data_IF_183354070504
#
_entry.id   IF_183354070504
#
_cell.length_a   1.000
_cell.length_b   1.000
_cell.length_c   1.000
_cell.angle_alpha   90.00
_cell.angle_beta   90.00
_cell.angle_gamma   90.00
#
_symmetry.space_group_name_H-M   'P 1'
#
loop_
_entity.id
_entity.type
_entity.pdbx_description
1 polymer ?
#
# COMPACT_ATOMS: atom_id res chain seq x y z
N UNK A 1 31.07 -0.49 13.46
CA UNK A 1 29.91 0.23 14.12
C UNK A 1 28.97 0.77 13.55
N UNK A 2 29.15 2.17 13.25
CA UNK A 2 28.74 3.08 11.92
C UNK A 2 28.82 2.70 10.63
N UNK A 3 29.42 2.06 10.20
CA UNK A 3 29.73 1.33 8.74
C UNK A 3 28.33 0.51 8.57
N UNK A 4 28.29 -0.73 9.49
CA UNK A 4 27.22 -1.46 9.70
C UNK A 4 25.73 -1.23 9.58
N UNK A 5 25.76 -0.21 10.30
CA UNK A 5 24.60 0.46 10.40
C UNK A 5 23.87 0.90 9.40
N UNK A 6 24.81 1.42 8.37
CA UNK A 6 24.82 1.91 7.19
C UNK A 6 24.39 0.79 5.61
N UNK A 7 24.44 0.05 6.09
CA UNK A 7 24.37 -1.55 5.40
C UNK A 7 22.87 -1.63 5.55
N UNK A 8 22.15 -1.98 6.53
CA UNK A 8 20.51 -1.74 6.87
C UNK A 8 19.88 -1.00 6.28
N UNK A 9 20.23 0.07 6.07
CA UNK A 9 19.55 1.38 4.94
C UNK A 9 20.12 1.14 3.44
N UNK A 10 20.43 0.60 2.91
CA UNK A 10 20.50 0.42 1.31
C UNK A 10 19.36 0.13 0.54
N UNK A 11 19.03 0.27 -0.81
CA UNK A 11 17.64 0.71 -1.35
C UNK A 11 17.07 -0.81 -1.23
N UNK A 12 18.24 -1.74 -1.17
CA UNK A 12 17.73 -3.21 -1.45
C UNK A 12 17.03 -3.70 0.05
N UNK A 13 17.57 -3.06 1.20
CA UNK A 13 17.22 -3.37 2.66
C UNK A 13 15.71 -2.84 2.83
N UNK A 14 15.34 -1.15 2.71
CA UNK A 14 14.11 -0.73 2.81
C UNK A 14 13.31 -1.13 1.62
N UNK A 15 13.42 -2.04 0.69
CA UNK A 15 12.55 -2.48 -0.01
C UNK A 15 12.18 -3.45 0.38
N UNK A 16 13.06 -4.41 1.17
CA UNK A 16 12.80 -5.59 1.97
C UNK A 16 11.92 -5.55 2.87
N UNK A 17 12.42 -4.49 3.74
CA UNK A 17 11.44 -4.09 5.19
C UNK A 17 9.86 -3.61 4.96
N UNK A 18 10.01 -3.12 3.55
CA UNK A 18 8.53 -2.33 3.29
C UNK A 18 8.38 -3.41 3.51
N UNK A 19 8.54 -4.46 1.97
CA UNK A 19 7.89 -5.31 1.40
C UNK A 19 7.33 -6.30 3.01
N UNK A 20 8.30 -7.01 4.14
CA UNK A 20 8.02 -7.49 5.11
C UNK A 20 7.25 -7.01 6.27
N UNK A 21 7.37 -5.81 6.72
CA UNK A 21 6.87 -5.05 6.91
C UNK A 21 5.11 -4.77 6.86
N UNK A 22 4.75 -5.01 6.04
CA UNK A 22 2.92 -5.15 5.24
C UNK A 22 2.64 -6.31 5.42
N UNK A 23 3.35 -7.53 5.29
CA UNK A 23 2.41 -9.14 5.74
C UNK A 23 2.07 -8.92 6.25
N UNK A 24 2.33 -8.64 7.81
CA UNK A 24 1.59 -9.05 9.02
C UNK A 24 0.12 -8.25 9.15
N UNK A 25 0.14 -7.07 8.46
CA UNK A 25 -1.32 -6.60 8.41
C UNK A 25 -1.81 -6.97 7.05
N UNK A 26 -1.61 -7.80 6.27
CA UNK A 26 -2.17 -8.47 5.22
C UNK A 26 -2.42 -9.86 5.75
N UNK A 27 -2.24 -10.53 6.47
CA UNK A 27 -2.08 -11.61 7.21
C UNK A 27 -3.38 -11.40 7.93
N UNK A 28 -3.45 -10.46 8.72
CA UNK A 28 -4.79 -9.98 9.61
C UNK A 28 -6.34 -9.00 8.56
N UNK A 29 -5.57 -9.06 7.85
CA UNK A 29 -7.18 -8.29 6.93
C UNK A 29 -7.75 -9.31 6.02
N UNK A 30 -6.91 -10.85 5.99
CA UNK A 30 -7.34 -11.73 4.97
C UNK A 30 -7.66 -12.71 5.80
N UNK A 31 -7.21 -13.32 7.17
CA UNK A 31 -7.06 -14.64 7.57
C UNK A 31 -8.26 -14.13 9.06
N UNK A 32 -7.86 -13.07 9.89
CA UNK A 32 -8.35 -12.55 10.52
C UNK A 32 -9.24 -11.51 10.77
N UNK A 33 -10.21 -11.25 9.68
CA UNK A 33 -10.88 -9.63 9.52
C UNK A 33 -11.87 -9.60 10.83
N UNK A 34 -12.35 -10.52 12.01
CA UNK A 34 -13.06 -10.41 12.63
C UNK A 34 -12.41 -10.07 14.15
N UNK A 35 -10.93 -10.06 13.93
CA UNK A 35 -10.03 -10.47 15.43
C UNK A 35 -9.88 -8.95 15.68
N UNK A 36 -9.73 -8.93 17.01
CA UNK A 36 -9.54 -7.23 17.97
C UNK A 36 -8.23 -6.74 17.03
N UNK A 37 -7.29 -7.80 17.11
CA UNK A 37 -5.71 -7.42 16.28
C UNK A 37 -6.28 -6.69 15.08
N UNK A 38 -7.13 -7.01 14.00
CA UNK A 38 -7.09 -7.02 12.67
C UNK A 38 -7.92 -5.41 13.50
N UNK A 39 -8.87 -5.12 13.94
CA UNK A 39 -9.52 -3.88 14.47
C UNK A 39 -8.29 -2.59 14.64
N UNK A 40 -7.39 -3.20 15.77
CA UNK A 40 -6.49 -1.99 16.19
C UNK A 40 -5.31 -1.92 15.76
N UNK A 41 -5.12 -2.85 14.78
CA UNK A 41 -3.27 -2.66 13.50
C UNK A 41 -3.72 -2.61 12.94
N UNK A 42 -4.37 -4.32 12.13
CA UNK A 42 -4.17 -3.70 10.19
C UNK A 42 -5.44 -2.74 9.80
N UNK A 43 -6.31 -2.19 10.80
CA UNK A 43 -7.78 -1.42 10.44
C UNK A 43 -7.32 -0.12 10.95
N UNK A 44 -6.52 0.55 11.81
CA UNK A 44 -5.74 1.09 11.93
C UNK A 44 -5.45 2.53 11.28
N UNK A 45 -4.86 3.61 12.24
CA UNK A 45 -3.90 4.75 11.49
C UNK A 45 -1.97 3.79 11.33
N UNK A 46 -1.99 2.89 12.40
CA UNK A 46 -1.08 2.65 12.69
C UNK A 46 0.31 1.74 11.48
N UNK A 47 -0.31 0.87 10.25
CA UNK A 47 0.07 0.82 9.20
C UNK A 47 0.42 1.94 8.29
N UNK A 48 -0.52 2.14 7.98
CA UNK A 48 -0.43 3.86 7.28
C UNK A 48 0.64 4.93 7.25
N UNK A 49 0.81 5.31 8.81
CA UNK A 49 1.62 5.75 9.56
C UNK A 49 3.08 5.26 9.53
N UNK A 50 3.11 4.22 9.97
CA UNK A 50 4.60 2.97 9.76
C UNK A 50 5.40 3.45 8.17
N UNK A 51 4.34 3.00 7.46
CA UNK A 51 4.56 3.01 5.91
C UNK A 51 4.98 4.49 5.09
N UNK A 52 4.18 5.73 5.83
CA UNK A 52 4.26 7.24 5.67
C UNK A 52 5.66 7.47 5.78
N UNK A 53 6.11 7.04 7.23
CA UNK A 53 7.18 7.35 7.66
C UNK A 53 8.33 6.48 7.42
N UNK A 54 7.79 5.33 6.84
CA UNK A 54 9.26 5.61 5.64
C UNK A 54 9.34 5.74 4.37
N UNK A 55 8.13 6.02 4.25
CA UNK A 55 8.47 6.88 2.68
C UNK A 55 9.28 8.15 2.93
N UNK A 56 8.75 9.00 4.25
CA UNK A 56 9.97 10.47 4.62
C UNK A 56 10.51 9.83 4.68
N UNK A 57 11.26 8.70 5.44
CA UNK A 57 12.25 8.11 5.16
C UNK A 57 13.78 7.98 3.61
N UNK A 58 12.68 7.36 2.87
CA UNK A 58 13.30 7.39 1.56
C UNK A 58 13.37 8.25 1.33
N UNK A 59 12.26 9.33 1.04
CA UNK A 59 12.49 10.82 0.60
C UNK A 59 13.54 11.52 1.01
N UNK A 60 13.86 11.32 2.12
CA UNK A 60 15.35 12.44 3.00
C UNK A 60 16.06 11.55 2.13
N UNK A 61 16.54 10.21 2.28
CA UNK A 61 17.73 9.73 1.05
C UNK A 61 17.93 10.28 -0.06
N UNK A 62 16.89 10.25 -0.63
CA UNK A 62 16.43 10.87 -1.70
C UNK A 62 17.60 11.56 -2.03
N UNK A 63 16.76 13.00 -1.37
CA UNK A 63 17.36 14.60 -1.21
C UNK A 63 18.63 14.59 -1.01
N UNK A 64 19.11 13.51 -0.12
CA UNK A 64 20.47 14.20 0.19
C UNK A 64 21.24 13.07 -0.96
N UNK A 65 21.09 12.24 -1.89
CA UNK A 65 21.68 11.56 -2.76
C UNK A 65 21.28 12.52 -4.33
N UNK A 66 21.12 13.79 -3.97
CA UNK A 66 20.67 15.35 -5.50
C UNK A 66 19.33 14.91 -5.94
N UNK A 67 18.59 14.35 -5.53
CA UNK A 67 17.25 13.75 -6.32
C UNK A 67 16.63 15.56 -6.33
N UNK A 68 16.47 15.82 -7.88
CA UNK A 68 16.01 17.17 -8.44
C UNK A 68 14.15 16.90 -8.34
N UNK A 69 13.61 18.12 -7.49
CA UNK A 69 12.70 18.07 -6.68
C UNK A 69 11.82 18.64 -8.35
N UNK A 70 12.27 19.74 -8.67
CA UNK A 70 11.23 19.99 -10.55
C UNK A 70 11.55 19.24 -11.13
N UNK A 71 12.06 18.17 -10.76
CA UNK A 71 11.58 16.94 -12.02
C UNK A 71 10.73 15.83 -12.19
N UNK A 72 10.02 16.43 -10.58
CA UNK A 72 8.22 16.14 -10.20
C UNK A 72 7.34 16.75 -11.19
N UNK A 73 7.45 17.69 -11.42
CA UNK A 73 6.30 18.24 -12.29
C UNK A 73 6.45 17.48 -13.60
N UNK A 74 8.07 16.88 -14.28
CA UNK A 74 7.94 16.49 -15.33
C UNK A 74 6.73 15.25 -15.83
N UNK A 75 6.40 14.58 -14.38
CA UNK A 75 5.53 13.36 -14.33
C UNK A 75 4.40 13.49 -15.29
N UNK A 76 3.97 14.79 -15.36
CA UNK A 76 2.53 14.73 -16.30
C UNK A 76 3.32 15.47 -17.55
N UNK A 77 4.16 15.56 -18.07
CA UNK A 77 4.58 16.42 -19.14
C UNK A 77 4.33 15.45 -20.04
N UNK A 78 4.78 13.46 -19.82
CA UNK A 78 4.49 12.72 -20.37
C UNK A 78 5.03 11.10 -20.51
N UNK A 79 5.06 10.22 -20.64
CA UNK A 79 5.21 8.45 -20.24
C UNK A 79 7.09 8.59 -20.48
N UNK A 80 7.48 9.15 -21.43
CA UNK A 80 9.31 9.32 -21.45
C UNK A 80 9.67 9.66 -20.13
N UNK A 81 8.98 10.88 -19.57
CA UNK A 81 9.46 11.59 -17.80
C UNK A 81 9.64 10.67 -17.17
N UNK A 82 8.38 10.18 -17.01
CA UNK A 82 8.19 8.94 -16.15
C UNK A 82 8.95 7.75 -16.01
N UNK A 83 9.46 7.26 -17.15
CA UNK A 83 10.08 5.96 -17.67
C UNK A 83 11.58 6.76 -17.18
N UNK A 84 11.99 8.08 -17.41
CA UNK A 84 13.56 8.32 -16.57
C UNK A 84 13.23 8.28 -15.16
N UNK A 85 12.37 8.87 -14.99
CA UNK A 85 12.29 9.19 -13.20
C UNK A 85 12.89 7.56 -12.67
N UNK A 86 12.06 6.29 -13.19
CA UNK A 86 12.12 5.29 -12.50
C UNK A 86 13.44 4.69 -13.25
N UNK A 87 14.12 5.18 -13.67
CA UNK A 87 15.64 4.29 -13.46
C UNK A 87 16.30 5.00 -12.59
N UNK A 88 16.00 6.14 -11.76
CA UNK A 88 16.79 6.24 -10.04
C UNK A 88 15.74 5.11 -9.46
N UNK A 89 16.47 4.43 -8.91
CA UNK A 89 16.55 3.67 -7.61
C UNK A 89 15.52 3.93 -6.25
N UNK A 90 16.18 5.27 -5.82
CA UNK A 90 14.83 5.53 -4.93
C UNK A 90 13.68 6.27 -5.11
N UNK A 91 13.55 6.72 -6.32
CA UNK A 91 12.47 7.22 -6.47
C UNK A 91 11.23 5.74 -7.34
N UNK A 92 12.06 4.43 -7.59
CA UNK A 92 11.13 3.68 -7.88
C UNK A 92 10.89 3.22 -6.73
N UNK A 93 11.64 2.70 -5.73
CA UNK A 93 11.29 2.68 -3.85
C UNK A 93 10.21 3.54 -3.72
N UNK A 94 10.43 5.00 -4.03
CA UNK A 94 9.30 5.47 -3.09
C UNK A 94 7.85 5.20 -4.21
N UNK A 95 7.86 5.44 -5.37
CA UNK A 95 6.87 4.51 -6.00
C UNK A 95 6.66 3.22 -5.23
N UNK A 96 6.97 2.47 -5.04
CA UNK A 96 6.52 1.25 -4.95
C UNK A 96 6.09 1.55 -2.99
N UNK A 97 6.59 1.97 -2.39
CA UNK A 97 6.41 2.32 -1.07
C UNK A 97 4.70 3.13 -0.88
N UNK A 98 4.63 3.96 -1.92
CA UNK A 98 3.42 4.49 -1.98
C UNK A 98 2.19 3.48 -2.52
N UNK A 99 2.80 2.33 -3.41
CA UNK A 99 1.89 1.52 -4.12
C UNK A 99 1.35 0.46 -3.03
N UNK A 100 2.14 -0.25 -2.27
CA UNK A 100 1.85 -0.84 -1.27
C UNK A 100 1.28 0.00 -0.15
N UNK A 101 1.12 0.84 0.19
CA UNK A 101 0.78 2.31 1.41
C UNK A 101 -0.82 2.27 0.59
N UNK A 102 -1.07 2.30 -0.28
CA UNK A 102 -2.41 2.44 -1.09
C UNK A 102 -3.11 0.98 -1.04
N UNK A 103 -2.34 0.17 -1.53
CA UNK A 103 -3.18 -0.80 -1.67
C UNK A 103 -3.86 -1.28 -0.28
N UNK A 104 -2.91 -1.54 0.48
CA UNK A 104 -2.85 -1.72 2.39
C UNK A 104 -3.94 -0.84 3.08
N UNK A 105 -4.25 0.61 2.02
CA UNK A 105 -5.22 1.00 2.80
C UNK A 105 -6.54 0.88 1.73
N UNK A 106 -6.72 0.45 0.86
CA UNK A 106 -7.35 0.26 0.27
C UNK A 106 -8.07 -1.23 0.55
N UNK A 107 -7.64 -2.24 1.22
CA UNK A 107 -7.70 -3.71 1.57
C UNK A 107 -8.30 -3.39 3.30
N UNK A 108 -7.81 -2.02 3.50
CA UNK A 108 -8.35 -2.01 4.72
C UNK A 108 -10.06 -1.48 4.90
N UNK A 109 -9.90 -0.51 3.67
CA UNK A 109 -11.27 0.35 3.32
C UNK A 109 -12.61 -0.81 2.82
N UNK A 110 -11.82 -1.85 1.67
CA UNK A 110 -12.87 -3.13 1.40
C UNK A 110 -12.95 -4.05 2.78
N UNK A 111 -12.36 -3.94 3.73
CA UNK A 111 -13.10 -5.03 5.05
C UNK A 111 -13.78 -4.35 5.50
N UNK A 112 -13.69 -2.49 5.84
CA UNK A 112 -15.01 -2.26 6.45
C UNK A 112 -15.91 -1.83 6.00
N UNK A 113 -15.96 -1.54 4.63
CA UNK A 113 -17.20 -1.82 3.41
C UNK A 113 -17.91 -3.06 3.64
N UNK A 114 -17.24 -4.37 3.33
CA UNK A 114 -17.75 -5.58 3.19
C UNK A 114 -18.33 -5.41 5.01
N UNK A 115 -17.66 -5.15 5.92
CA UNK A 115 -18.91 -5.37 7.09
C UNK A 115 -19.92 -4.98 7.13
N UNK A 116 -20.64 -3.61 6.33
CA UNK A 116 -21.61 -3.21 7.05
C UNK A 116 -22.51 -4.16 6.03
N UNK A 117 -22.18 -4.62 5.32
CA UNK A 117 -22.84 -5.97 4.08
C UNK A 117 -22.77 -6.98 4.32
N UNK A 118 -22.19 -7.20 5.33
CA UNK A 118 -22.38 -9.01 6.11
C UNK A 118 -21.95 -9.58 5.12
N UNK A 119 -20.63 -9.14 4.51
CA UNK A 119 -20.34 -10.02 3.02
C UNK A 119 -19.10 -11.33 3.64
N UNK A 120 -20.02 -12.63 3.37
CA UNK A 120 -19.22 -13.93 3.88
C UNK A 120 -17.64 -13.34 3.72
N UNK A 121 -16.71 -13.88 4.67
CA UNK A 121 -15.11 -13.74 4.88
C UNK A 121 -14.35 -14.65 4.03
N UNK A 122 -14.79 -15.73 3.22
CA UNK A 122 -14.09 -16.73 2.35
C UNK A 122 -14.28 -15.62 1.19
N UNK A 123 -15.55 -15.37 0.80
CA UNK A 123 -15.94 -14.80 -0.12
C UNK A 123 -15.13 -13.23 -0.69
N UNK A 124 -15.16 -12.61 0.62
CA UNK A 124 -14.21 -11.57 0.59
C UNK A 124 -12.69 -11.54 1.08
N UNK A 125 -11.80 -13.10 0.95
CA UNK A 125 -10.73 -13.08 1.21
C UNK A 125 -9.94 -13.21 -0.41
N UNK A 126 -10.60 -13.59 -1.31
CA UNK A 126 -10.86 -13.40 -2.86
C UNK A 126 -10.21 -11.96 -3.02
N UNK A 127 -10.96 -10.97 -3.32
CA UNK A 127 -10.74 -9.37 -3.58
C UNK A 127 -9.34 -8.96 -2.52
N UNK A 128 -9.52 -9.35 -1.41
CA UNK A 128 -8.34 -8.86 -0.81
C UNK A 128 -7.00 -9.45 -0.78
N UNK A 129 -7.06 -10.63 -1.67
CA UNK A 129 -5.77 -11.10 -2.24
C UNK A 129 -5.12 -10.76 -3.41
N UNK A 130 -6.63 -10.41 -4.33
CA UNK A 130 -5.90 -9.59 -5.56
C UNK A 130 -5.79 -8.23 -5.60
N UNK A 131 -6.45 -7.46 -4.71
CA UNK A 131 -5.49 -6.13 -3.89
C UNK A 131 -4.30 -5.99 -3.36
N UNK A 132 -3.94 -7.05 -2.70
CA UNK A 132 -2.53 -7.20 -2.31
C UNK A 132 -1.64 -6.94 -3.26
N UNK A 133 -1.64 -7.75 -4.33
CA UNK A 133 -1.49 -7.72 -5.66
C UNK A 133 -1.26 -7.18 -6.62
N UNK A 134 -2.47 -6.68 -6.52
CA UNK A 134 -2.57 -5.74 -8.07
C UNK A 134 -4.51 -4.90 -7.42
N UNK A 135 -3.55 -4.11 -5.99
CA UNK A 135 -4.57 -3.03 -5.96
C UNK A 135 -6.20 -2.39 -6.87
N UNK A 136 -6.00 -1.90 -8.04
CA UNK A 136 -7.13 -1.75 -8.51
C UNK A 136 -7.74 -2.54 -9.11
N UNK A 137 -7.31 -3.88 -9.86
CA UNK A 137 -8.18 -5.14 -9.57
C UNK A 137 -8.89 -5.97 -8.43
N UNK A 138 -8.04 -5.49 -7.47
CA UNK A 138 -9.18 -6.38 -6.25
C UNK A 138 -9.95 -5.49 -6.14
N UNK A 139 -9.99 -4.03 -6.01
CA UNK A 139 -11.27 -3.04 -5.83
C UNK A 139 -12.15 -3.61 -6.76
N UNK A 140 -11.76 -4.00 -8.15
CA UNK A 140 -12.74 -3.82 -9.31
C UNK A 140 -13.97 -4.91 -8.92
N UNK A 141 -12.77 -6.24 -8.88
CA UNK A 141 -13.59 -7.58 -8.18
C UNK A 141 -15.03 -7.16 -6.92
N UNK A 142 -13.84 -6.36 -6.24
CA UNK A 142 -14.38 -6.25 -4.87
C UNK A 142 -15.96 -5.34 -4.88
N UNK A 143 -15.86 -4.63 -6.06
CA UNK A 143 -17.01 -3.70 -5.98
C UNK A 143 -18.11 -4.73 -7.26
N UNK A 144 -17.78 -5.71 -8.09
CA UNK A 144 -19.09 -6.60 -8.59
C UNK A 144 -19.65 -7.75 -7.48
N UNK A 145 -19.08 -7.81 -6.37
CA UNK A 145 -19.13 -8.30 -4.92
C UNK A 145 -20.21 -7.68 -4.37
N UNK A 146 -19.57 -6.37 -4.16
CA UNK A 146 -20.54 -5.69 -3.26
C UNK A 146 -22.07 -5.07 -3.97
N UNK A 147 -21.81 -4.91 -5.46
CA UNK A 147 -23.39 -4.42 -6.03
C UNK A 147 -24.42 -6.22 -5.38
N UNK A 148 -23.69 -7.42 -5.66
CA UNK A 148 -24.57 -8.27 -5.22
C UNK A 148 -25.29 -8.18 -4.14
N UNK A 149 -24.45 -7.88 -2.87
CA UNK A 149 -24.79 -7.83 -1.53
C UNK A 149 -25.35 -6.33 -0.89
N UNK A 150 -24.82 -5.22 -1.20
CA UNK A 150 -25.47 -3.77 -0.97
C UNK A 150 -26.80 -3.49 -1.76
N UNK A 151 -26.76 -3.99 -2.96
CA UNK A 151 -28.03 -3.71 -4.00
C UNK A 151 -28.30 -2.43 -4.16
N UNK A 152 -26.63 -1.50 -3.95
CA UNK A 152 -26.47 -0.06 -4.21
C UNK A 152 -24.99 0.19 -4.75
N UNK A 153 -24.90 0.93 -5.71
CA UNK A 153 -24.14 1.68 -6.49
C UNK A 153 -23.34 2.61 -6.03
N UNK A 154 -23.70 3.74 -4.55
CA UNK A 154 -23.36 4.57 -4.23
C UNK A 154 -22.37 4.10 -2.81
N UNK A 155 -21.27 4.72 -3.23
CA UNK A 155 -20.17 4.18 -2.36
C UNK A 155 -20.04 4.95 -0.63
N UNK A 156 -20.94 6.13 -0.78
CA UNK A 156 -21.23 6.68 0.76
C UNK A 156 -23.05 6.70 1.13
N UNK A 157 -23.11 6.70 2.07
CA UNK A 157 -24.25 7.14 2.67
C UNK A 157 -25.06 8.31 2.38
#
# INVERSE_FOLDING_TARGET
MIEQIYNYFTVEMLYFWVNIGVLPFWFLIIFFPQSHLCKYFATSIVPIFLLSGAYIFILYKAYLGSFDFDGNFSLYLGLEFISELFKDQYYLLMFWTHFVSINLFVGGWILSDAKKFSVNKIILSFPLIITYLIGPLGIFVYWVIRIFYAKRLNLYE
#
